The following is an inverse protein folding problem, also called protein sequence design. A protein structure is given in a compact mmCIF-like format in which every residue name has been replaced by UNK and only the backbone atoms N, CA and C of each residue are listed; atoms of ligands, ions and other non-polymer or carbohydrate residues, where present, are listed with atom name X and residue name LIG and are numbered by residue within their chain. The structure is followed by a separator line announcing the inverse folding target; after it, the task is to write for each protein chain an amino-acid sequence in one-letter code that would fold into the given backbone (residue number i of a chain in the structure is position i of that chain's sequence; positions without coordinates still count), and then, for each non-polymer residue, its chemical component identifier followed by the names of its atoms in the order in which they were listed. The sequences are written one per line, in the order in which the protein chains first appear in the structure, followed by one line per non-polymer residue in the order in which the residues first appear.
data_IF_762323544420
#
_entry.id   IF_762323544420
#
_cell.length_a   1.000
_cell.length_b   1.000
_cell.length_c   1.000
_cell.angle_alpha   90.00
_cell.angle_beta   90.00
_cell.angle_gamma   90.00
#
_symmetry.space_group_name_H-M   'P 1'
#
loop_
_entity.id
_entity.type
_entity.pdbx_description
1 polymer ?
#
# COMPACT_ATOMS: atom_id res chain seq x y z
N UNK A 1 -17.87 -9.50 -5.42
CA UNK A 1 -16.70 -9.90 -5.87
C UNK A 1 -15.95 -9.47 -5.94
N UNK A 2 -14.46 -9.39 -6.59
CA UNK A 2 -13.00 -9.03 -6.62
C UNK A 2 -13.46 -8.04 -7.87
N UNK A 3 -12.23 -6.82 -7.95
CA UNK A 3 -12.50 -6.24 -8.95
C UNK A 3 -11.80 -7.01 -10.33
N UNK A 4 -10.69 -7.90 -10.08
CA UNK A 4 -10.48 -8.59 -11.23
C UNK A 4 -10.97 -9.66 -11.57
N UNK A 5 -11.95 -10.45 -11.10
CA UNK A 5 -12.73 -11.31 -11.46
C UNK A 5 -14.24 -10.50 -12.15
N UNK A 6 -14.60 -9.76 -11.59
CA UNK A 6 -15.95 -9.00 -12.10
C UNK A 6 -16.25 -8.58 -13.56
N UNK A 7 -15.00 -8.41 -14.12
CA UNK A 7 -15.01 -8.03 -15.73
C UNK A 7 -14.73 -9.46 -16.47
N UNK A 8 -14.61 -10.68 -16.15
CA UNK A 8 -14.63 -11.69 -16.25
C UNK A 8 -16.34 -11.86 -16.23
N UNK A 9 -17.07 -12.23 -15.54
CA UNK A 9 -18.27 -12.15 -15.05
C UNK A 9 -19.34 -11.26 -15.25
N UNK A 10 -19.00 -9.81 -16.52
CA UNK A 10 -19.83 -8.75 -16.71
C UNK A 10 -21.41 -9.24 -16.68
N UNK A 11 -21.39 -10.91 -17.70
CA UNK A 11 -22.50 -11.04 -18.38
C UNK A 11 -23.46 -11.48 -17.52
N UNK A 12 -23.09 -12.14 -16.06
CA UNK A 12 -23.81 -13.17 -15.27
C UNK A 12 -23.81 -11.81 -14.33
N UNK A 13 -23.01 -10.96 -13.49
CA UNK A 13 -23.77 -9.59 -12.86
C UNK A 13 -24.47 -8.56 -13.71
N UNK A 14 -24.47 -8.61 -14.60
CA UNK A 14 -25.40 -7.64 -15.29
C UNK A 14 -26.76 -8.31 -15.29
N UNK A 15 -26.94 -9.78 -15.36
CA UNK A 15 -27.53 -10.59 -15.51
C UNK A 15 -28.66 -10.58 -14.22
N UNK A 16 -28.04 -10.03 -13.12
CA UNK A 16 -28.26 -10.69 -11.63
C UNK A 16 -29.46 -9.18 -11.43
N UNK A 17 -29.15 -8.14 -12.16
CA UNK A 17 -29.77 -7.07 -11.99
C UNK A 17 -30.18 -6.36 -10.78
N UNK A 18 -29.07 -6.06 -10.12
CA UNK A 18 -29.23 -5.33 -8.53
C UNK A 18 -29.74 -4.12 -8.68
N UNK A 19 -29.99 -3.63 -7.80
CA UNK A 19 -30.55 -2.27 -7.66
C UNK A 19 -29.45 -1.37 -6.78
N UNK A 20 -28.63 -1.89 -6.34
CA UNK A 20 -27.59 -1.07 -5.70
C UNK A 20 -26.16 -2.10 -5.92
N UNK A 21 -25.66 -0.88 -6.25
CA UNK A 21 -23.97 -1.66 -6.87
C UNK A 21 -22.89 -0.83 -5.46
N UNK A 22 -22.13 -1.47 -4.78
CA UNK A 22 -21.49 -0.89 -3.78
C UNK A 22 -20.23 -1.42 -3.79
N UNK A 23 -19.13 -0.16 -4.00
CA UNK A 23 -17.70 -0.71 -4.72
C UNK A 23 -16.74 -0.36 -3.30
N UNK A 24 -16.21 -1.48 -2.78
CA UNK A 24 -15.97 -0.92 -1.44
C UNK A 24 -14.01 -0.89 -1.97
N UNK A 25 -13.13 -0.13 -1.27
CA UNK A 25 -12.17 0.25 -2.39
C UNK A 25 -12.08 1.12 -3.24
N UNK A 26 -12.76 1.60 -3.08
CA UNK A 26 -13.07 2.29 -5.17
C UNK A 26 -11.95 3.23 -5.30
N UNK A 27 -11.08 2.82 -4.52
CA UNK A 27 -9.73 4.00 -5.61
C UNK A 27 -9.08 2.63 -6.32
N UNK A 28 -9.45 1.49 -6.46
CA UNK A 28 -9.28 0.63 -7.07
C UNK A 28 -9.97 0.76 -8.35
N UNK A 29 -10.43 1.98 -8.90
CA UNK A 29 -11.68 2.02 -10.29
C UNK A 29 -10.95 3.25 -10.62
N UNK A 30 -9.68 4.09 -10.66
CA UNK A 30 -9.65 5.62 -10.14
C UNK A 30 -9.07 5.54 -11.70
N UNK A 31 -8.30 4.16 -12.11
CA UNK A 31 -7.92 4.30 -13.80
C UNK A 31 -8.80 4.06 -14.84
N UNK A 32 -9.61 4.78 -15.30
CA UNK A 32 -10.78 4.96 -16.33
C UNK A 32 -10.89 3.95 -17.56
N UNK A 33 -9.58 4.17 -17.65
CA UNK A 33 -9.71 2.87 -19.03
C UNK A 33 -9.11 0.97 -19.34
N UNK A 34 -9.11 0.88 -17.35
CA UNK A 34 -9.04 -0.77 -17.69
C UNK A 34 -10.21 -1.19 -17.49
N UNK A 35 -10.51 -2.58 -18.10
CA UNK A 35 -11.43 -3.41 -18.15
C UNK A 35 -12.17 -3.32 -16.86
N UNK A 36 -11.63 -3.75 -15.62
CA UNK A 36 -12.45 -3.55 -14.31
C UNK A 36 -13.05 -2.41 -14.02
N UNK A 37 -12.41 -0.88 -14.39
CA UNK A 37 -13.12 0.39 -14.66
C UNK A 37 -14.17 0.08 -15.64
N UNK A 38 -14.17 0.00 -16.68
CA UNK A 38 -14.95 -0.07 -17.65
C UNK A 38 -16.15 -1.00 -17.35
N UNK A 39 -15.83 -2.34 -17.03
CA UNK A 39 -17.32 -2.83 -16.42
C UNK A 39 -18.15 -2.49 -15.08
N UNK A 40 -17.20 -1.94 -14.24
CA UNK A 40 -17.97 -1.19 -13.13
C UNK A 40 -18.78 -0.06 -13.70
N UNK A 41 -18.49 0.97 -14.14
CA UNK A 41 -19.01 1.54 -14.88
C UNK A 41 -20.54 1.77 -15.65
N UNK A 42 -20.03 0.17 -16.69
CA UNK A 42 -21.23 -0.47 -17.45
C UNK A 42 -22.27 -1.03 -16.39
N UNK A 43 -22.02 -1.92 -15.38
CA UNK A 43 -23.35 -2.39 -14.74
C UNK A 43 -23.33 -0.76 -13.47
N UNK A 44 -22.80 -0.12 -13.30
CA UNK A 44 -23.29 1.05 -12.58
C UNK A 44 -24.01 1.67 -13.33
N UNK A 45 -24.05 1.61 -14.71
CA UNK A 45 -24.96 2.88 -15.31
C UNK A 45 -26.27 2.11 -14.93
N UNK A 46 -26.33 1.00 -15.44
CA UNK A 46 -27.93 -0.22 -15.11
C UNK A 46 -28.37 0.23 -13.96
N UNK A 47 -27.38 0.09 -12.64
CA UNK A 47 -28.23 -0.16 -11.16
C UNK A 47 -28.97 0.92 -10.85
N UNK A 48 -29.96 1.02 -10.01
CA UNK A 48 -30.65 2.40 -9.84
C UNK A 48 -29.65 3.50 -8.16
N UNK A 49 -29.42 2.61 -7.38
CA UNK A 49 -28.32 2.73 -6.74
C UNK A 49 -27.20 2.55 -6.67
N UNK A 50 -25.50 3.73 -6.35
CA UNK A 50 -24.35 2.84 -6.43
C UNK A 50 -23.79 3.95 -5.18
N UNK A 51 -22.76 3.14 -4.44
CA UNK A 51 -22.47 3.47 -3.59
C UNK A 51 -20.76 3.66 -3.80
N UNK A 52 -19.78 3.76 -3.30
CA UNK A 52 -18.51 3.91 -3.32
C UNK A 52 -17.97 4.36 -1.88
N UNK A 53 -17.60 2.99 -1.11
CA UNK A 53 -16.47 3.11 -0.06
C UNK A 53 -15.02 3.58 -0.32
N UNK A 54 -14.43 4.29 0.00
CA UNK A 54 -13.06 4.65 -0.13
C UNK A 54 -12.32 5.34 1.24
N UNK A 55 -10.86 5.04 1.94
CA UNK A 55 -10.14 5.67 3.11
C UNK A 55 -9.94 7.35 2.46
N UNK A 56 -9.32 6.83 1.30
CA UNK A 56 -8.76 7.80 0.13
C UNK A 56 -9.31 7.92 -1.17
N UNK A 57 -9.86 8.98 -1.77
CA UNK A 57 -10.36 9.05 -2.75
C UNK A 57 -9.34 9.92 -3.91
N UNK A 58 -8.57 10.54 -3.06
CA UNK A 58 -7.35 11.01 -4.10
C UNK A 58 -6.32 10.38 -3.48
N UNK A 59 -5.83 9.08 -4.19
CA UNK A 59 -4.75 8.60 -3.73
C UNK A 59 -2.99 9.01 -4.14
N UNK A 60 -3.46 9.39 -5.15
CA UNK A 60 -1.97 10.19 -5.98
C UNK A 60 -1.66 11.59 -6.59
N UNK A 61 -3.19 11.27 -7.41
CA UNK A 61 -3.46 12.57 -8.15
C UNK A 61 -4.90 13.05 -7.99
N UNK A 62 -4.71 14.37 -7.92
CA UNK A 62 -6.55 14.98 -8.07
C UNK A 62 -7.48 14.37 -9.08
N UNK A 63 -6.98 14.19 -10.46
CA UNK A 63 -6.94 13.65 -11.59
C UNK A 63 -7.72 11.77 -11.57
N UNK A 64 -7.60 11.32 -10.53
CA UNK A 64 -7.66 10.06 -10.17
C UNK A 64 -9.01 10.16 -10.03
N UNK A 65 -9.83 11.06 -9.31
CA UNK A 65 -11.24 11.34 -8.94
C UNK A 65 -12.47 11.13 -9.77
N UNK A 66 -11.87 11.29 -11.35
CA UNK A 66 -12.70 11.29 -12.64
C UNK A 66 -13.34 9.86 -12.38
N UNK A 67 -12.92 8.57 -12.37
CA UNK A 67 -13.16 7.26 -12.80
C UNK A 67 -14.14 6.87 -11.29
N UNK A 68 -14.31 7.08 -10.19
CA UNK A 68 -14.85 7.25 -9.32
C UNK A 68 -16.04 7.62 -9.06
N UNK A 69 -16.02 8.87 -9.69
CA UNK A 69 -16.88 9.92 -9.73
C UNK A 69 -18.17 9.46 -11.28
N UNK A 70 -17.46 8.95 -12.28
CA UNK A 70 -18.52 8.49 -13.41
C UNK A 70 -19.15 7.55 -13.22
N UNK A 71 -18.68 6.65 -12.15
CA UNK A 71 -19.33 5.61 -11.50
C UNK A 71 -20.35 5.70 -10.76
N UNK A 72 -20.39 6.74 -9.69
CA UNK A 72 -21.06 7.58 -8.43
C UNK A 72 -22.30 7.96 -9.35
N UNK A 73 -22.33 9.47 -10.16
CA UNK A 73 -22.69 9.93 -10.79
C UNK A 73 -21.51 11.03 -12.09
N UNK A 74 -22.26 10.45 -13.35
CA UNK A 74 -21.68 11.74 -14.09
C UNK A 74 -22.07 13.02 -14.30
N UNK A 75 -23.51 13.10 -13.89
CA UNK A 75 -23.31 14.65 -13.52
C UNK A 75 -22.46 15.59 -12.70
N UNK A 76 -22.33 15.37 -11.85
CA UNK A 76 -20.69 15.76 -11.50
C UNK A 76 -19.82 16.19 -12.23
N UNK A 77 -18.89 15.48 -13.08
CA UNK A 77 -17.93 15.49 -13.87
C UNK A 77 -17.92 15.50 -14.94
N UNK A 78 -18.97 14.85 -15.35
CA UNK A 78 -19.28 14.21 -17.01
C UNK A 78 -18.83 12.96 -17.48
N UNK A 79 -19.31 12.59 -18.49
CA UNK A 79 -18.57 11.40 -19.52
C UNK A 79 -17.40 11.29 -19.70
N UNK A 80 -16.97 12.68 -20.11
CA UNK A 80 -15.44 12.37 -21.06
C UNK A 80 -14.25 12.63 -20.25
N UNK A 81 -13.66 11.73 -20.08
CA UNK A 81 -12.37 12.13 -18.92
C UNK A 81 -11.30 13.25 -19.87
N UNK A 82 -11.43 13.44 -21.05
CA UNK A 82 -10.69 14.90 -21.65
C UNK A 82 -11.44 15.99 -21.53
N UNK A 83 -12.20 15.80 -22.06
CA UNK A 83 -13.33 16.86 -21.28
C UNK A 83 -12.58 17.27 -19.78
N UNK A 84 -13.28 16.90 -18.78
CA UNK A 84 -12.45 16.35 -17.24
C UNK A 84 -11.49 17.32 -17.05
N UNK A 85 -10.31 16.30 -17.50
CA UNK A 85 -8.75 16.74 -17.64
C UNK A 85 -8.58 18.31 -18.01
N UNK A 86 -8.82 18.45 -19.26
CA UNK A 86 -8.48 19.99 -20.21
C UNK A 86 -9.13 21.06 -19.18
N UNK A 87 -10.49 20.50 -18.70
CA UNK A 87 -11.46 21.78 -17.72
C UNK A 87 -10.23 21.98 -16.22
N UNK A 88 -9.55 20.56 -15.70
CA UNK A 88 -9.53 20.95 -14.11
C UNK A 88 -7.55 20.92 -14.43
N UNK A 89 -7.11 20.49 -15.20
CA UNK A 89 -5.36 20.47 -15.23
C UNK A 89 -4.89 20.86 -16.44
N UNK A 90 -3.62 21.80 -16.33
CA UNK A 90 -2.62 21.73 -17.17
C UNK A 90 -1.91 20.76 -17.64
N UNK A 91 -1.14 20.45 -18.74
CA UNK A 91 -0.13 19.19 -18.97
C UNK A 91 0.92 20.14 -18.92
N UNK A 92 1.50 19.47 -17.97
CA UNK A 92 2.92 19.71 -17.95
C UNK A 92 4.30 18.62 -17.98
N UNK A 93 5.49 18.79 -18.20
CA UNK A 93 6.69 18.29 -17.67
C UNK A 93 7.28 17.65 -19.57
N UNK A 94 8.33 16.98 -20.22
CA UNK A 94 8.68 16.62 -20.93
C UNK A 94 7.39 15.37 -21.52
N UNK A 95 7.30 16.22 -23.10
CA UNK A 95 6.09 15.54 -23.78
C UNK A 95 4.60 15.89 -23.01
N UNK A 96 4.61 16.51 -22.46
CA UNK A 96 2.75 17.58 -21.95
C UNK A 96 1.97 16.39 -21.17
N UNK A 97 2.95 15.06 -20.71
CA UNK A 97 2.40 13.99 -20.02
C UNK A 97 1.94 13.81 -18.32
N UNK A 98 2.34 15.02 -18.38
CA UNK A 98 2.03 15.73 -16.42
C UNK A 98 0.73 16.17 -16.34
N UNK A 99 -0.75 15.69 -15.53
CA UNK A 99 -1.50 16.52 -15.12
C UNK A 99 -1.24 17.54 -13.73
N UNK A 100 -1.18 18.51 -14.01
CA UNK A 100 -0.96 19.54 -13.04
C UNK A 100 -2.27 20.39 -12.74
N UNK A 101 -2.94 20.10 -11.58
CA UNK A 101 -4.05 20.58 -11.20
C UNK A 101 -4.42 22.44 -11.20
N UNK A 102 -4.87 23.27 -12.01
CA UNK A 102 -5.49 24.75 -12.39
C UNK A 102 -5.48 25.02 -10.75
N UNK A 103 -4.65 25.98 -10.27
CA UNK A 103 -4.86 26.41 -8.95
C UNK A 103 -6.41 27.27 -8.77
N UNK A 104 -6.91 27.74 -9.68
CA UNK A 104 -8.08 28.58 -9.99
C UNK A 104 -9.22 27.22 -9.72
N UNK A 105 -9.29 26.04 -10.29
CA UNK A 105 -10.32 25.20 -10.33
C UNK A 105 -10.15 24.47 -9.21
N UNK A 106 -9.02 24.60 -8.59
CA UNK A 106 -8.91 23.76 -7.39
C UNK A 106 -10.11 23.78 -6.28
N UNK A 107 -10.75 24.86 -6.00
CA UNK A 107 -12.17 25.38 -5.09
C UNK A 107 -13.17 24.59 -5.90
N UNK A 108 -13.44 24.57 -7.33
CA UNK A 108 -14.24 24.27 -7.69
C UNK A 108 -14.43 22.87 -7.78
N UNK A 109 -13.31 21.81 -8.21
CA UNK A 109 -13.05 20.33 -7.76
C UNK A 109 -13.55 20.02 -6.62
N UNK A 110 -13.12 20.72 -5.33
CA UNK A 110 -13.55 20.35 -4.02
C UNK A 110 -14.77 20.32 -3.83
N UNK A 111 -15.43 21.30 -4.00
CA UNK A 111 -17.00 21.43 -4.07
C UNK A 111 -17.66 20.63 -4.37
N UNK A 112 -17.11 20.38 -6.19
CA UNK A 112 -18.03 18.85 -6.52
C UNK A 112 -17.64 17.95 -6.24
N UNK A 113 -16.28 16.99 -5.72
CA UNK A 113 -16.14 16.11 -4.93
C UNK A 113 -17.47 15.54 -3.90
N UNK A 114 -17.04 16.81 -2.71
CA UNK A 114 -18.05 17.24 -1.81
C UNK A 114 -19.48 17.35 -1.87
N UNK A 115 -19.87 17.48 -3.31
CA UNK A 115 -21.45 17.76 -3.47
C UNK A 115 -22.22 16.22 -3.06
N UNK A 116 -21.93 15.02 -3.24
CA UNK A 116 -22.00 13.65 -3.23
C UNK A 116 -21.56 12.46 -2.36
N UNK A 117 -20.24 13.38 -1.43
CA UNK A 117 -19.55 12.57 -0.31
C UNK A 117 -19.87 13.24 0.69
N UNK A 118 -19.92 12.13 1.71
CA UNK A 118 -19.70 11.70 3.17
C UNK A 118 -18.40 11.57 3.48
N UNK A 119 -18.43 12.11 4.20
CA UNK A 119 -16.58 12.03 4.78
C UNK A 119 -16.67 12.08 6.32
N UNK A 120 -16.47 11.06 7.10
CA UNK A 120 -15.84 11.15 8.18
C UNK A 120 -14.42 10.91 8.71
N UNK A 121 -14.22 11.43 9.48
CA UNK A 121 -12.67 11.16 10.29
C UNK A 121 -12.39 11.15 11.35
N UNK A 122 -11.28 9.80 11.52
CA UNK A 122 -11.35 8.91 12.82
C UNK A 122 -11.16 9.65 13.77
N UNK A 123 -10.69 10.93 13.78
CA UNK A 123 -10.34 12.33 15.27
C UNK A 123 -12.23 12.92 15.36
N UNK A 124 -13.25 12.43 14.71
CA UNK A 124 -14.15 13.35 14.79
C UNK A 124 -15.36 11.74 14.67
N UNK A 125 -14.98 10.82 15.18
CA UNK A 125 -16.01 9.65 15.40
C UNK A 125 -15.25 8.79 16.31
N UNK A 126 -14.22 8.29 16.78
CA UNK A 126 -13.50 7.65 17.81
C UNK A 126 -12.62 8.55 18.57
N UNK A 127 -12.93 7.96 19.82
CA UNK A 127 -12.23 8.70 21.50
C UNK A 127 -11.29 7.81 21.28
N UNK A 128 -10.15 8.03 20.19
CA UNK A 128 -8.75 7.47 20.53
C UNK A 128 -7.88 8.02 20.83
N UNK A 129 -6.65 7.47 21.65
CA UNK A 129 -5.52 8.09 22.34
C UNK A 129 -4.69 8.92 20.87
N UNK A 130 -4.08 10.02 21.05
CA UNK A 130 -3.21 10.26 20.18
C UNK A 130 -2.21 9.58 19.82
N UNK A 131 -1.87 9.43 18.04
CA UNK A 131 -0.71 8.46 18.07
C UNK A 131 0.30 9.56 17.59
N UNK A 132 1.92 8.45 18.30
CA UNK A 132 2.80 9.34 18.32
C UNK A 132 3.37 8.15 17.32
N UNK A 133 4.30 9.39 16.59
CA UNK A 133 5.45 8.36 15.39
C UNK A 133 6.71 8.65 16.03
N UNK A 134 7.58 7.30 15.79
CA UNK A 134 9.09 7.58 16.61
C UNK A 134 9.74 7.06 15.42
N UNK A 135 10.50 8.01 14.85
CA UNK A 135 11.93 7.38 14.07
C UNK A 135 12.67 6.56 14.89
N UNK A 136 13.44 5.53 14.48
CA UNK A 136 14.38 5.10 14.88
C UNK A 136 15.70 5.00 13.78
N UNK A 137 16.49 5.72 14.21
CA UNK A 137 17.76 5.53 13.31
C UNK A 137 18.99 4.25 13.51
N UNK A 138 18.94 3.27 12.39
CA UNK A 138 20.23 2.58 13.14
C UNK A 138 21.43 2.64 12.37
N UNK A 139 22.64 2.84 12.33
CA UNK A 139 23.58 2.40 11.69
C UNK A 139 23.95 1.14 11.35
N UNK A 140 24.13 1.05 9.95
CA UNK A 140 24.71 -0.90 9.57
C UNK A 140 26.74 -0.83 10.07
N UNK A 141 26.56 -1.81 10.62
CA UNK A 141 28.02 -2.62 10.82
C UNK A 141 28.80 -2.14 9.45
N UNK A 142 30.16 -1.63 9.69
CA UNK A 142 31.08 -1.19 8.70
C UNK A 142 31.04 -1.97 7.54
N UNK A 143 31.05 -3.66 7.80
CA UNK A 143 30.87 -4.39 6.52
C UNK A 143 29.52 -4.28 5.68
N UNK A 144 28.80 -4.19 6.10
CA UNK A 144 27.56 -4.33 5.74
C UNK A 144 27.50 -2.94 4.93
N UNK A 145 28.00 -1.76 5.70
CA UNK A 145 28.04 0.03 5.26
C UNK A 145 28.95 -0.22 3.93
N UNK A 146 29.90 -0.84 3.81
CA UNK A 146 30.89 -1.12 2.90
C UNK A 146 30.06 -1.33 1.67
N UNK A 147 29.12 -2.98 1.77
CA UNK A 147 28.12 -3.62 0.63
C UNK A 147 27.59 -2.85 0.07
N UNK A 148 26.79 -1.94 1.14
CA UNK A 148 25.70 -0.79 0.53
C UNK A 148 26.09 0.46 -0.08
N UNK A 149 27.27 1.08 0.12
CA UNK A 149 28.27 2.21 -0.76
C UNK A 149 28.44 1.49 -2.02
N UNK A 150 29.06 -0.19 -2.34
CA UNK A 150 29.23 -0.89 -3.17
C UNK A 150 28.23 -1.15 -4.43
N UNK A 151 27.00 -0.76 -3.26
CA UNK A 151 26.05 -1.23 -4.67
C UNK A 151 25.19 -0.24 -4.96
N UNK A 152 25.27 0.90 -4.13
CA UNK A 152 25.23 2.42 -4.62
C UNK A 152 25.77 2.88 -5.85
N UNK A 153 27.24 2.47 -5.74
CA UNK A 153 27.99 3.27 -6.66
C UNK A 153 28.28 2.44 -8.06
N UNK A 154 28.22 1.43 -8.05
CA UNK A 154 27.59 0.11 -9.19
C UNK A 154 26.34 0.47 -9.36
N UNK A 155 25.22 1.43 -8.88
CA UNK A 155 24.57 2.04 -9.43
C UNK A 155 24.26 2.98 -10.07
N UNK A 156 25.36 4.05 -9.83
CA UNK A 156 25.52 5.29 -10.56
C UNK A 156 26.75 5.19 -11.27
N UNK A 157 27.53 4.10 -11.57
CA UNK A 157 28.35 4.05 -12.72
C UNK A 157 27.40 3.14 -14.40
N UNK A 158 26.67 2.45 -13.93
CA UNK A 158 25.73 1.94 -15.09
C UNK A 158 24.73 3.22 -15.51
N UNK A 159 24.29 3.86 -14.69
CA UNK A 159 23.49 5.16 -15.23
C UNK A 159 24.37 5.84 -16.13
N UNK A 160 26.23 6.05 -16.12
CA UNK A 160 26.25 7.22 -16.67
C UNK A 160 26.64 6.06 -18.58
N UNK A 161 26.19 4.81 -18.40
CA UNK A 161 26.53 4.08 -19.41
C UNK A 161 25.76 3.27 -20.67
N UNK A 162 24.52 4.56 -20.49
CA UNK A 162 23.21 4.69 -20.95
C UNK A 162 22.34 3.18 -20.97
N UNK A 163 22.61 2.26 -20.26
CA UNK A 163 22.06 0.79 -19.96
C UNK A 163 20.63 0.66 -18.98
N UNK A 164 19.94 2.03 -18.57
CA UNK A 164 19.13 1.95 -17.78
C UNK A 164 17.90 1.42 -18.50
N UNK A 165 17.20 0.13 -17.92
CA UNK A 165 16.09 -0.03 -18.15
C UNK A 165 15.21 -0.23 -16.68
N UNK A 166 13.72 0.40 -16.52
CA UNK A 166 13.37 1.10 -15.19
C UNK A 166 13.32 -0.72 -14.19
N UNK A 167 13.40 -1.45 -14.87
CA UNK A 167 13.82 -2.94 -14.31
C UNK A 167 14.85 -2.74 -13.55
N UNK A 168 15.85 -2.60 -13.67
CA UNK A 168 17.21 -2.39 -13.52
C UNK A 168 17.24 -1.39 -12.17
N UNK A 169 17.08 -0.51 -12.37
CA UNK A 169 16.56 0.73 -11.11
C UNK A 169 15.93 -0.08 -9.53
N UNK A 170 14.64 -0.18 -10.42
CA UNK A 170 13.65 -1.44 -9.11
C UNK A 170 14.11 -2.68 -8.70
N UNK A 171 15.01 -3.35 -9.24
CA UNK A 171 16.02 -4.54 -8.98
C UNK A 171 16.98 -4.09 -7.61
N UNK A 172 17.50 -3.17 -8.13
CA UNK A 172 18.91 -2.35 -7.23
C UNK A 172 17.98 -1.85 -5.78
N UNK A 173 16.87 -0.72 -5.96
CA UNK A 173 16.35 -0.39 -4.57
C UNK A 173 16.05 -1.81 -4.38
N UNK A 174 15.55 -2.34 -4.86
CA UNK A 174 14.91 -3.69 -4.04
C UNK A 174 16.12 -4.65 -3.07
N UNK A 175 17.75 -4.64 -3.58
CA UNK A 175 18.93 -5.08 -3.01
C UNK A 175 19.42 -4.20 -1.95
N UNK A 176 19.25 -2.99 -2.05
CA UNK A 176 19.19 -1.93 -1.32
C UNK A 176 18.50 -2.02 0.01
N UNK A 177 17.37 -2.39 -0.43
CA UNK A 177 16.23 -2.76 0.67
C UNK A 177 16.55 -3.95 1.40
N UNK A 178 16.82 -5.15 0.84
CA UNK A 178 17.25 -6.27 1.82
C UNK A 178 18.16 -5.91 2.63
N UNK A 179 19.42 -5.37 1.82
CA UNK A 179 20.76 -5.37 2.74
C UNK A 179 20.51 -4.55 3.96
N UNK A 180 19.58 -3.35 4.17
CA UNK A 180 19.15 -2.75 5.23
C UNK A 180 18.05 -3.76 5.79
N UNK A 181 17.53 -4.51 5.53
CA UNK A 181 16.47 -5.65 6.35
C UNK A 181 17.44 -6.58 7.01
N UNK A 182 19.29 -6.55 6.66
CA UNK A 182 19.75 -7.62 7.19
C UNK A 182 20.45 -8.78 6.35
N UNK A 183 19.95 -8.87 5.50
CA UNK A 183 20.44 -9.76 4.01
C UNK A 183 20.62 -9.62 3.07
N UNK A 184 20.99 -10.23 1.89
CA UNK A 184 20.81 -10.45 0.63
C UNK A 184 20.58 -11.45 0.08
N UNK A 185 20.03 -12.16 -0.90
CA UNK A 185 19.51 -13.13 -1.41
C UNK A 185 20.39 -13.29 -2.70
N UNK A 186 21.39 -14.49 -3.33
CA UNK A 186 21.87 -14.56 -4.22
C UNK A 186 20.87 -14.55 -5.46
N UNK A 187 22.11 -14.03 -6.59
CA UNK A 187 20.88 -14.21 -8.15
C UNK A 187 20.93 -15.29 -8.88
N UNK A 188 21.59 -16.14 -8.34
CA UNK A 188 21.50 -18.08 -9.19
C UNK A 188 21.37 -18.76 -8.18
N UNK A 189 21.62 -18.48 -6.77
CA UNK A 189 21.40 -19.77 -5.94
C UNK A 189 20.81 -19.75 -4.80
N UNK A 190 19.55 -19.05 -5.05
CA UNK A 190 18.43 -18.57 -3.84
C UNK A 190 18.72 -18.68 -2.69
N UNK A 191 20.69 -18.47 -2.53
CA UNK A 191 21.03 -18.41 -0.97
C UNK A 191 20.93 -17.13 -0.18
N UNK A 192 20.41 -17.20 0.99
CA UNK A 192 20.26 -15.67 1.66
C UNK A 192 21.53 -15.80 2.41
N UNK A 193 22.24 -15.08 2.78
CA UNK A 193 22.88 -14.82 3.35
C UNK A 193 22.95 -13.12 4.51
N UNK A 194 23.08 -13.32 5.67
CA UNK A 194 22.88 -12.23 6.34
C UNK A 194 24.38 -11.26 6.68
N UNK A 195 23.56 -10.08 6.37
CA UNK A 195 24.77 -9.42 6.36
C UNK A 195 24.96 -8.04 7.18
N UNK A 196 23.42 -8.25 8.19
CA UNK A 196 23.62 -6.74 9.31
C UNK A 196 22.41 -7.31 10.19
N UNK A 197 22.59 -7.03 11.36
CA UNK A 197 21.68 -7.37 12.56
C UNK A 197 21.37 -6.51 13.44
N UNK A 198 22.10 -4.67 12.73
CA UNK A 198 21.24 -3.68 13.22
C UNK A 198 20.00 -3.32 13.76
N UNK A 199 19.30 -3.49 12.62
CA UNK A 199 17.69 -3.37 12.61
C UNK A 199 17.09 -4.46 13.41
N UNK A 200 17.59 -5.83 13.68
CA UNK A 200 17.18 -7.10 14.22
C UNK A 200 17.31 -6.46 16.29
N UNK A 201 18.84 -6.13 16.21
CA UNK A 201 19.03 -5.52 17.53
C UNK A 201 18.04 -4.35 18.13
N UNK A 202 18.05 -3.58 17.07
CA UNK A 202 17.45 -2.14 17.65
C UNK A 202 15.91 -2.36 17.99
N UNK A 203 15.07 -3.76 17.00
CA UNK A 203 13.65 -4.25 17.17
C UNK A 203 13.54 -5.02 18.65
N UNK A 204 14.70 -6.05 18.55
CA UNK A 204 14.95 -6.80 20.37
C UNK A 204 14.73 -5.69 21.46
N UNK A 205 15.27 -4.71 21.39
CA UNK A 205 15.17 -3.01 22.54
C UNK A 205 13.89 -3.20 22.65
N UNK A 206 13.00 -2.94 21.67
CA UNK A 206 11.50 -2.49 21.47
C UNK A 206 10.54 -3.29 22.13
N UNK A 207 11.10 -4.59 22.00
CA UNK A 207 10.26 -6.07 22.14
C UNK A 207 10.81 -6.03 23.64
N UNK A 208 11.86 -5.83 24.35
CA UNK A 208 11.76 -5.82 25.77
C UNK A 208 11.02 -5.02 26.27
N UNK A 209 11.55 -3.84 26.26
CA UNK A 209 10.03 -2.55 26.77
C UNK A 209 9.20 -2.87 26.77
N UNK A 210 8.86 -3.27 25.48
CA UNK A 210 6.99 -3.15 25.25
C UNK A 210 6.56 -4.42 26.44
N UNK A 211 7.39 -5.96 26.09
CA UNK A 211 7.20 -6.52 27.18
C UNK A 211 7.07 -6.42 28.73
N UNK A 212 8.14 -5.36 28.89
CA UNK A 212 8.40 -4.69 30.81
C UNK A 212 7.52 -3.81 30.81
N UNK A 213 6.53 -3.26 29.91
CA UNK A 213 5.29 -2.52 29.85
C UNK A 213 4.17 -3.21 30.06
N UNK A 214 4.36 -4.63 29.86
CA UNK A 214 3.16 -5.04 29.92
C UNK A 214 2.13 -4.88 28.31
N UNK A 215 2.59 -4.06 27.47
CA UNK A 215 1.75 -3.91 26.35
C UNK A 215 1.72 -5.28 25.29
N UNK A 216 1.14 -4.68 24.14
CA UNK A 216 1.07 -5.67 22.77
C UNK A 216 1.77 -5.12 21.79
N UNK A 217 2.40 -5.51 20.90
CA UNK A 217 2.82 -5.16 19.47
C UNK A 217 2.91 -5.59 18.61
N UNK A 218 2.52 -5.11 17.43
CA UNK A 218 2.56 -5.59 16.02
C UNK A 218 3.86 -5.02 15.68
N UNK A 219 4.65 -6.22 14.99
CA UNK A 219 5.85 -5.71 13.82
C UNK A 219 5.53 -6.23 12.58
N UNK A 220 5.56 -5.33 11.84
CA UNK A 220 5.26 -5.40 10.42
C UNK A 220 6.46 -5.60 9.39
N UNK A 221 7.12 -6.65 8.64
CA UNK A 221 8.05 -6.75 7.54
C UNK A 221 7.85 -7.49 6.36
N UNK A 222 8.48 -7.00 5.47
CA UNK A 222 8.22 -7.01 3.98
C UNK A 222 8.97 -8.23 3.29
N UNK A 223 10.03 -8.61 4.08
CA UNK A 223 10.91 -10.09 3.44
C UNK A 223 10.47 -11.16 4.71
N UNK A 224 10.54 -12.14 3.76
CA UNK A 224 10.39 -14.02 4.47
C UNK A 224 11.68 -13.75 5.33
N UNK A 225 12.87 -13.47 4.87
CA UNK A 225 14.11 -13.64 5.71
C UNK A 225 14.63 -12.68 7.14
N UNK A 226 13.60 -11.56 7.05
CA UNK A 226 13.58 -9.95 8.27
C UNK A 226 12.28 -10.91 9.22
N UNK A 227 11.19 -11.64 8.29
CA UNK A 227 10.76 -12.61 9.47
C UNK A 227 11.23 -13.85 9.95
N UNK A 228 12.06 -14.65 9.59
CA UNK A 228 12.46 -15.46 9.57
C UNK A 228 13.35 -15.16 10.88
N UNK A 229 14.07 -13.66 10.31
CA UNK A 229 14.70 -13.19 12.20
C UNK A 229 14.35 -12.94 12.92
N UNK A 230 13.29 -12.37 13.03
CA UNK A 230 12.32 -12.08 13.86
C UNK A 230 11.77 -12.99 14.77
N UNK A 231 11.41 -13.94 14.07
CA UNK A 231 10.63 -14.69 14.80
C UNK A 231 11.98 -15.85 15.63
N UNK A 232 12.84 -15.89 14.81
CA UNK A 232 13.40 -16.56 15.67
C UNK A 232 14.24 -15.66 16.71
N UNK A 233 14.49 -14.31 16.66
CA UNK A 233 15.28 -13.72 17.45
C UNK A 233 13.62 -13.95 18.59
N UNK A 234 12.26 -14.04 18.88
CA UNK A 234 11.53 -14.02 19.45
C UNK A 234 11.16 -15.27 20.30
N UNK A 235 11.71 -16.46 19.85
CA UNK A 235 11.58 -18.16 20.12
C UNK A 235 12.78 -17.82 20.90
N UNK A 236 14.33 -17.11 20.86
CA UNK A 236 15.63 -17.70 21.46
C UNK A 236 15.26 -16.68 23.03
N UNK A 237 14.08 -15.66 23.03
CA UNK A 237 13.61 -14.76 24.22
C UNK A 237 12.22 -15.29 24.79
N UNK A 238 12.15 -16.50 24.18
CA UNK A 238 10.88 -17.33 24.72
C UNK A 238 9.22 -16.52 24.93
N UNK A 239 9.43 -15.09 24.21
CA UNK A 239 8.37 -14.68 23.68
C UNK A 239 7.22 -15.23 22.52
N UNK A 240 6.01 -15.29 23.61
CA UNK A 240 4.67 -15.80 22.38
C UNK A 240 4.29 -14.95 21.33
N UNK A 241 4.33 -15.31 20.27
CA UNK A 241 3.82 -14.66 18.75
C UNK A 241 2.91 -15.22 18.02
N UNK A 242 1.97 -14.44 17.33
CA UNK A 242 1.28 -14.74 16.16
C UNK A 242 2.01 -14.64 14.50
N UNK A 243 1.55 -14.98 14.02
CA UNK A 243 2.33 -15.18 12.46
C UNK A 243 1.11 -14.86 11.02
N UNK A 244 1.37 -13.73 10.72
CA UNK A 244 0.69 -13.83 9.02
C UNK A 244 1.52 -13.60 8.06
N UNK A 245 1.71 -14.62 7.34
CA UNK A 245 2.67 -14.38 6.26
C UNK A 245 1.76 -14.97 4.85
N UNK A 246 2.40 -14.89 3.70
CA UNK A 246 1.45 -15.63 2.35
C UNK A 246 1.23 -17.18 2.74
N UNK A 247 2.06 -17.87 3.32
CA UNK A 247 1.94 -19.16 4.10
C UNK A 247 1.11 -19.28 4.97
N UNK A 248 0.16 -18.86 5.89
CA UNK A 248 -0.96 -19.12 6.57
C UNK A 248 -2.18 -18.91 6.11
N UNK A 249 -2.90 -19.85 6.15
CA UNK A 249 -3.73 -20.35 5.80
C UNK A 249 -4.75 -20.09 6.65
N UNK A 250 -5.15 -19.88 8.30
CA UNK A 250 -5.64 -19.40 9.12
C UNK A 250 -5.16 -18.18 9.49
N UNK A 251 -5.61 -17.25 9.31
CA UNK A 251 -5.21 -15.84 9.37
C UNK A 251 -6.02 -15.43 10.66
N UNK A 252 -7.48 -15.76 10.45
CA UNK A 252 -8.14 -14.87 11.78
C UNK A 252 -8.16 -15.96 12.97
N UNK A 253 -7.53 -16.85 12.95
CA UNK A 253 -7.28 -17.67 14.17
C UNK A 253 -5.75 -16.63 14.75
N UNK A 254 -4.67 -16.30 14.01
CA UNK A 254 -3.94 -15.85 14.22
C UNK A 254 -4.13 -14.44 15.14
N UNK A 255 -4.83 -13.17 14.04
CA UNK A 255 -5.38 -12.23 14.86
C UNK A 255 -6.29 -12.79 15.90
N UNK A 256 -7.00 -13.35 16.09
CA UNK A 256 -7.74 -14.13 17.41
C UNK A 256 -6.70 -14.13 18.70
N UNK A 257 -5.56 -15.14 18.58
CA UNK A 257 -4.78 -15.33 19.09
C UNK A 257 -4.16 -14.48 19.50
N UNK A 258 -3.85 -13.17 18.78
CA UNK A 258 -3.20 -11.78 19.53
C UNK A 258 -4.04 -11.20 20.10
N UNK A 259 -5.36 -10.95 20.20
CA UNK A 259 -6.20 -10.37 20.42
C UNK A 259 -6.82 -10.58 21.70
N UNK A 260 -7.37 -11.95 21.80
CA UNK A 260 -7.54 -12.40 23.41
C UNK A 260 -6.77 -13.41 23.88
N UNK A 261 -5.71 -13.99 23.65
CA UNK A 261 -4.35 -15.02 24.56
C UNK A 261 -4.08 -13.51 25.38
N UNK A 262 -3.46 -13.48 26.57
CA UNK A 262 -2.39 -12.55 26.64
C UNK A 262 -1.28 -13.40 27.18
N UNK A 263 -0.63 -14.25 26.67
CA UNK A 263 0.47 -14.67 26.47
C UNK A 263 0.93 -14.41 25.18
N UNK A 264 0.18 -14.43 24.18
CA UNK A 264 0.48 -13.54 22.85
C UNK A 264 0.72 -12.58 22.67
N UNK A 265 2.08 -11.60 22.71
CA UNK A 265 1.60 -10.36 23.14
C UNK A 265 2.55 -9.64 21.91
N UNK A 266 3.25 -10.24 21.14
CA UNK A 266 3.73 -10.21 19.67
C UNK A 266 2.68 -10.52 18.72
N UNK A 267 2.56 -9.64 17.84
CA UNK A 267 2.09 -9.98 16.45
C UNK A 267 3.05 -9.86 15.32
N UNK A 268 3.58 -10.47 14.38
CA UNK A 268 4.60 -10.45 13.28
C UNK A 268 3.42 -10.91 12.11
N UNK A 269 3.78 -9.63 10.56
CA UNK A 269 2.82 -9.55 10.09
C UNK A 269 3.61 -9.17 8.47
N UNK A 270 3.45 -10.18 7.17
CA UNK A 270 4.19 -9.97 6.31
C UNK A 270 2.99 -8.69 5.81
N UNK A 271 3.66 -7.96 4.79
CA UNK A 271 2.89 -6.78 3.89
C UNK A 271 3.64 -6.75 2.75
#
# INVERSE_FOLDING_TARGET
VNYESAWRMEQELAAWDADLIVCDEGHKIKTHNIAASKCIHRLGAKARYRMLLTGTIITNKAIDVFSPYKFLSPAVFGNSFYAFRNRYFDMCGYGMHTPVLKKSMADELSRRIHSIAFRATKAECLDLPETTEIIRSVELEPQARKLYQQLVRDSYTRIKEDEITAVNVLTRLLRLSQLTGGFLRGDETDRVEHVSSAKLDALSDIVESAAQEGGKLVIIARFLPEIDAITAMLERKSICYSLITGAVKDRDEQVRLFQTDPEVTVFVGQI
#
